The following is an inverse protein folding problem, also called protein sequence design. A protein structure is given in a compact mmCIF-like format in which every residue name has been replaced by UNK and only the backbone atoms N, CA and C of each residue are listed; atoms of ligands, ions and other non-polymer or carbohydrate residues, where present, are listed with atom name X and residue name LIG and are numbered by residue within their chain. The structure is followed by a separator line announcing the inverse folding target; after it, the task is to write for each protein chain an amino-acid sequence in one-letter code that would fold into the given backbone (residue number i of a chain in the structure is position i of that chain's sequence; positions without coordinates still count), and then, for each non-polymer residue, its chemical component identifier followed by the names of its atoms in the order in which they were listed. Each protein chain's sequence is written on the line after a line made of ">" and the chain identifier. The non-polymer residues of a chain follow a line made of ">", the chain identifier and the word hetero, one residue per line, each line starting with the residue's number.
data_IF_029653294001
#
_entry.id   IF_029653294001
#
_cell.length_a   1.000
_cell.length_b   1.000
_cell.length_c   1.000
_cell.angle_alpha   90.00
_cell.angle_beta   90.00
_cell.angle_gamma   90.00
#
_symmetry.space_group_name_H-M   'P 1'
#
loop_
_entity.id
_entity.type
_entity.pdbx_description
1 polymer ?
#
# COMPACT_ATOMS: atom_id res chain seq x y z
N UNK A 1 45.62 44.68 5.10
CA UNK A 1 44.05 44.52 4.41
C UNK A 1 44.38 43.44 3.11
N UNK A 2 46.01 43.48 2.55
CA UNK A 2 46.40 42.49 1.58
C UNK A 2 46.54 41.15 1.61
N UNK A 3 46.77 40.62 3.15
CA UNK A 3 46.67 39.48 3.19
C UNK A 3 45.27 38.68 2.97
N UNK A 4 44.22 39.24 2.90
CA UNK A 4 42.69 39.16 3.35
C UNK A 4 42.52 38.83 2.23
N UNK A 5 42.71 39.60 0.68
CA UNK A 5 42.43 39.23 -0.47
C UNK A 5 43.51 38.30 -1.48
N UNK A 6 44.55 38.61 -0.87
CA UNK A 6 45.93 36.82 -1.62
C UNK A 6 45.14 35.72 -0.42
N UNK A 7 44.32 35.46 0.46
CA UNK A 7 43.96 34.57 0.61
C UNK A 7 42.16 34.05 -0.01
N UNK A 8 42.34 35.02 -0.21
CA UNK A 8 40.41 34.48 -0.93
C UNK A 8 40.96 34.32 -2.89
N UNK A 9 41.97 34.99 -3.10
CA UNK A 9 42.66 34.76 -4.11
C UNK A 9 42.82 32.61 -4.05
N UNK A 10 43.88 32.48 -2.98
CA UNK A 10 44.08 31.38 -3.13
C UNK A 10 43.14 30.18 -3.07
N UNK A 11 41.94 30.63 -2.13
CA UNK A 11 40.37 29.82 -2.24
C UNK A 11 39.97 29.84 -3.43
N UNK A 12 39.30 30.67 -4.68
CA UNK A 12 39.16 30.42 -5.68
C UNK A 12 39.50 29.96 -6.10
N UNK A 13 41.64 29.58 -6.45
CA UNK A 13 42.07 28.66 -7.39
C UNK A 13 41.71 27.29 -7.16
N UNK A 14 42.06 27.04 -5.82
CA UNK A 14 41.41 25.95 -5.04
C UNK A 14 40.09 25.53 -5.20
N UNK A 15 39.21 26.07 -5.25
CA UNK A 15 38.09 25.64 -5.61
C UNK A 15 37.86 25.40 -7.39
N UNK A 16 38.47 26.31 -7.78
CA UNK A 16 38.54 26.07 -9.31
C UNK A 16 39.63 24.48 -9.87
N UNK A 17 40.17 24.38 -9.11
CA UNK A 17 41.16 23.41 -9.17
C UNK A 17 40.81 21.45 -8.65
N UNK A 18 39.57 22.09 -7.44
CA UNK A 18 38.51 20.82 -7.18
C UNK A 18 37.40 20.77 -8.46
N UNK A 19 37.12 21.47 -8.52
CA UNK A 19 35.96 21.92 -9.71
C UNK A 19 36.33 20.87 -10.84
N UNK A 20 37.70 21.05 -11.46
CA UNK A 20 38.06 20.94 -12.73
C UNK A 20 38.03 19.36 -12.24
N UNK A 21 39.15 18.97 -11.10
CA UNK A 21 39.25 17.40 -11.22
C UNK A 21 37.73 16.60 -10.50
N UNK A 22 36.76 17.12 -10.35
CA UNK A 22 35.49 16.70 -9.89
C UNK A 22 34.54 16.21 -11.32
N UNK A 23 35.10 17.29 -12.03
CA UNK A 23 34.04 17.30 -13.40
C UNK A 23 35.01 15.78 -14.01
N UNK A 24 36.07 15.77 -13.99
CA UNK A 24 37.04 14.69 -14.69
C UNK A 24 36.46 13.60 -14.25
N UNK A 25 37.04 13.66 -13.12
CA UNK A 25 36.04 12.18 -12.12
C UNK A 25 35.00 11.95 -12.76
N UNK A 26 33.28 12.64 -12.99
CA UNK A 26 32.73 12.60 -13.12
C UNK A 26 32.56 12.01 -15.00
N UNK A 27 33.21 12.75 -15.45
CA UNK A 27 33.31 12.18 -17.13
C UNK A 27 34.24 11.19 -17.24
N UNK A 28 35.08 10.48 -15.58
CA UNK A 28 35.54 9.22 -16.35
C UNK A 28 34.58 8.23 -15.54
N UNK A 29 33.97 8.29 -15.25
CA UNK A 29 32.26 7.74 -14.42
C UNK A 29 31.38 7.52 -15.01
N UNK A 30 31.47 8.07 -16.36
CA UNK A 30 30.27 8.29 -17.03
C UNK A 30 29.52 7.52 -17.49
N UNK A 31 30.74 6.70 -18.13
CA UNK A 31 29.68 5.08 -18.97
C UNK A 31 29.28 4.09 -18.01
N UNK A 32 30.60 3.97 -16.56
CA UNK A 32 29.74 3.41 -15.27
C UNK A 32 28.28 3.95 -14.80
N UNK A 33 27.89 5.08 -15.06
CA UNK A 33 26.45 5.50 -14.43
C UNK A 33 25.81 5.36 -15.45
N UNK A 34 25.84 5.18 -16.48
CA UNK A 34 25.33 5.00 -17.77
C UNK A 34 24.81 2.98 -17.96
N UNK A 35 25.56 2.77 -17.63
CA UNK A 35 25.58 1.23 -17.78
C UNK A 35 24.59 1.05 -16.08
N UNK A 36 24.79 1.59 -15.34
CA UNK A 36 23.82 1.10 -14.47
C UNK A 36 22.55 1.68 -14.55
N UNK A 37 22.29 3.09 -14.76
CA UNK A 37 20.63 3.57 -15.02
C UNK A 37 20.45 2.28 -17.08
N UNK A 38 20.99 2.07 -17.39
CA UNK A 38 20.92 1.69 -18.44
C UNK A 38 20.19 -0.22 -17.96
N UNK A 39 20.58 -0.13 -16.43
CA UNK A 39 20.34 -1.83 -15.66
C UNK A 39 20.86 -2.94 -16.63
N UNK A 40 21.90 -3.17 -16.87
CA UNK A 40 22.68 -4.13 -18.02
C UNK A 40 23.47 -4.71 -16.10
N UNK A 41 23.23 -4.32 -15.22
CA UNK A 41 23.78 -5.19 -13.72
C UNK A 41 22.70 -5.94 -13.40
N UNK A 42 21.49 -5.41 -13.24
CA UNK A 42 20.37 -6.05 -13.23
C UNK A 42 19.57 -7.01 -13.80
N UNK A 43 20.34 -7.32 -15.15
CA UNK A 43 20.02 -7.88 -16.31
C UNK A 43 20.36 -9.60 -15.87
N UNK A 44 21.48 -8.93 -15.49
CA UNK A 44 22.71 -10.15 -15.61
C UNK A 44 21.93 -11.14 -13.83
N UNK A 45 21.74 -10.50 -13.12
CA UNK A 45 21.00 -11.07 -11.97
C UNK A 45 19.90 -11.37 -12.24
N UNK A 46 19.09 -10.76 -13.25
CA UNK A 46 17.18 -11.38 -13.34
C UNK A 46 17.55 -12.82 -14.38
N UNK A 47 18.55 -12.68 -15.53
CA UNK A 47 18.70 -14.10 -16.32
C UNK A 47 19.73 -15.39 -14.69
N UNK A 48 20.13 -15.28 -14.08
CA UNK A 48 20.46 -15.81 -12.95
C UNK A 48 19.44 -16.56 -12.24
N UNK A 49 18.97 -15.66 -11.69
CA UNK A 49 17.46 -16.20 -10.46
C UNK A 49 16.45 -16.94 -11.64
N UNK A 50 16.24 -16.61 -12.99
CA UNK A 50 15.22 -17.07 -13.61
C UNK A 50 16.59 -18.89 -13.81
N UNK A 51 17.50 -18.72 -14.70
CA UNK A 51 18.17 -20.43 -14.66
C UNK A 51 17.92 -20.93 -13.05
N UNK A 52 18.17 -20.39 -11.79
CA UNK A 52 18.26 -21.04 -10.68
C UNK A 52 16.45 -21.78 -10.87
N UNK A 53 15.98 -20.83 -10.61
CA UNK A 53 13.91 -20.88 -10.94
C UNK A 53 14.12 -22.29 -11.59
N UNK A 54 14.34 -22.39 -12.37
CA UNK A 54 14.29 -23.43 -14.10
C UNK A 54 14.55 -24.80 -13.49
N UNK A 55 15.97 -24.83 -12.52
CA UNK A 55 16.67 -25.62 -12.13
C UNK A 55 15.69 -26.13 -10.76
N UNK A 56 15.57 -25.42 -10.01
CA UNK A 56 14.46 -25.72 -9.27
C UNK A 56 13.44 -26.09 -9.28
N UNK A 57 12.60 -25.92 -10.30
CA UNK A 57 11.40 -26.23 -10.70
C UNK A 57 11.62 -27.98 -11.43
N UNK A 58 12.93 -28.06 -12.30
CA UNK A 58 12.90 -29.05 -12.84
C UNK A 58 12.95 -30.31 -12.07
N UNK A 59 14.13 -30.39 -10.58
CA UNK A 59 14.20 -30.71 -9.35
C UNK A 59 13.15 -31.15 -8.68
N UNK A 60 11.44 -30.10 -8.59
CA UNK A 60 10.45 -30.28 -8.25
C UNK A 60 9.85 -31.72 -8.73
N UNK A 61 9.94 -31.40 -9.92
CA UNK A 61 8.64 -32.53 -11.17
C UNK A 61 9.56 -33.65 -11.42
N UNK A 62 11.20 -33.67 -11.05
CA UNK A 62 11.22 -34.76 -11.12
C UNK A 62 11.14 -35.94 -9.56
N UNK A 63 11.26 -35.04 -8.66
CA UNK A 63 10.59 -35.63 -7.07
C UNK A 63 8.90 -36.05 -7.44
N UNK A 64 8.22 -35.26 -7.85
CA UNK A 64 6.87 -35.29 -7.97
C UNK A 64 6.59 -36.27 -9.16
N UNK A 65 7.44 -36.61 -10.08
CA UNK A 65 7.06 -38.15 -10.86
C UNK A 65 7.94 -39.50 -9.76
N UNK A 66 8.37 -39.06 -8.53
CA UNK A 66 8.95 -40.38 -8.06
C UNK A 66 7.84 -40.48 -6.58
N UNK A 67 6.81 -39.37 -6.67
CA UNK A 67 5.66 -39.66 -6.00
C UNK A 67 5.11 -40.84 -6.43
N UNK A 68 5.10 -42.14 -5.37
CA UNK A 68 4.69 -43.32 -5.54
C UNK A 68 2.53 -42.82 -5.84
N UNK A 69 2.02 -43.55 -7.13
CA UNK A 69 1.03 -43.05 -7.80
C UNK A 69 0.04 -43.61 -6.74
N UNK A 70 -0.81 -42.98 -6.37
CA UNK A 70 -2.16 -42.97 -4.68
C UNK A 70 -2.47 -44.10 -5.31
N UNK A 71 -2.40 -45.34 -5.11
CA UNK A 71 -3.54 -46.55 -4.92
C UNK A 71 -4.83 -46.42 -4.56
N UNK A 72 -5.45 -46.17 -5.70
CA UNK A 72 -7.26 -46.35 -5.65
C UNK A 72 -7.64 -46.83 -3.88
N UNK A 73 -7.55 -46.48 -2.73
CA UNK A 73 -8.33 -46.86 -1.76
C UNK A 73 -9.39 -47.28 -2.20
N UNK A 74 -9.78 -48.59 -2.25
CA UNK A 74 -11.14 -49.26 -2.37
C UNK A 74 -11.93 -48.73 -1.16
N UNK A 75 -13.07 -48.37 -1.34
CA UNK A 75 -14.57 -48.00 -0.60
C UNK A 75 -15.10 -48.94 0.60
N UNK A 76 -14.75 -48.02 1.74
CA UNK A 76 -14.78 -48.92 2.61
C UNK A 76 -16.52 -47.83 3.62
N UNK A 77 -17.32 -48.59 3.97
CA UNK A 77 -18.61 -48.61 4.02
C UNK A 77 -19.13 -47.55 5.33
N UNK A 78 -19.80 -46.81 4.86
CA UNK A 78 -21.52 -46.04 6.02
C UNK A 78 -21.63 -46.71 7.55
N UNK A 79 -21.15 -46.10 8.09
CA UNK A 79 -22.50 -45.88 9.15
C UNK A 79 -22.51 -45.60 10.38
N UNK A 80 -23.63 -44.65 9.93
CA UNK A 80 -24.35 -43.21 11.22
C UNK A 80 -24.55 -44.12 12.71
N UNK A 81 -24.57 -42.84 13.37
CA UNK A 81 -25.50 -42.77 14.96
C UNK A 81 -24.22 -41.92 15.82
N UNK A 82 -24.24 -40.37 16.28
CA UNK A 82 -25.37 -40.91 17.54
C UNK A 82 -25.59 -39.07 18.43
N UNK A 83 -26.77 -38.94 18.46
CA UNK A 83 -27.04 -37.27 19.17
C UNK A 83 -26.92 -37.16 20.50
N UNK A 84 -26.59 -36.00 20.96
CA UNK A 84 -26.99 -35.36 22.29
C UNK A 84 -26.19 -34.17 22.03
N UNK A 85 -26.91 -32.93 22.15
CA UNK A 85 -28.04 -32.71 23.30
C UNK A 85 -27.27 -31.76 24.45
N UNK A 86 -27.87 -30.63 24.98
CA UNK A 86 -27.52 -30.17 26.38
C UNK A 86 -26.91 -29.00 26.13
N UNK A 87 -27.30 -27.77 25.51
CA UNK A 87 -27.97 -26.59 26.21
C UNK A 87 -27.45 -25.87 27.86
N UNK A 88 -27.29 -24.48 27.37
CA UNK A 88 -27.01 -23.69 28.53
C UNK A 88 -25.71 -22.84 29.24
N UNK A 89 -25.51 -21.58 29.41
CA UNK A 89 -24.34 -21.31 30.21
C UNK A 89 -24.14 -20.02 30.12
N UNK A 90 -24.97 -18.92 29.94
CA UNK A 90 -25.06 -17.49 30.42
C UNK A 90 -24.04 -17.38 31.42
N UNK A 91 -23.33 -16.05 31.76
CA UNK A 91 -22.59 -15.58 32.54
C UNK A 91 -22.35 -14.23 31.95
N UNK A 92 -22.78 -13.34 32.39
CA UNK A 92 -22.38 -12.03 32.66
C UNK A 92 -21.26 -11.91 33.90
N UNK A 93 -20.25 -11.02 33.24
CA UNK A 93 -19.41 -10.08 34.58
C UNK A 93 -19.47 -8.63 34.02
N UNK A 94 -19.73 -7.64 34.98
CA UNK A 94 -19.89 -6.30 34.72
C UNK A 94 -18.50 -5.75 35.65
N UNK A 95 -18.52 -4.91 35.08
CA UNK A 95 -17.88 -3.14 36.08
C UNK A 95 -16.36 -3.31 36.41
N UNK A 96 -15.86 -2.17 35.89
CA UNK A 96 -14.95 -0.97 36.91
C UNK A 96 -13.04 -0.64 36.12
N UNK A 97 -13.19 0.50 36.17
CA UNK A 97 -13.45 1.64 36.69
C UNK A 97 -12.56 2.62 35.77
N UNK A 98 -13.09 3.89 35.64
CA UNK A 98 -12.76 5.68 36.44
C UNK A 98 -11.22 5.87 34.54
N UNK A 99 -11.77 7.18 34.09
CA UNK A 99 -11.23 7.99 34.07
C UNK A 99 -11.94 9.11 33.65
N UNK A 100 -12.42 10.17 34.24
CA UNK A 100 -13.15 10.97 33.88
C UNK A 100 -11.80 12.26 33.79
N UNK A 101 -11.92 13.23 32.76
CA UNK A 101 -11.40 14.37 33.08
C UNK A 101 -12.10 15.66 31.99
N UNK A 102 -13.45 16.02 32.76
CA UNK A 102 -13.99 17.10 31.46
C UNK A 102 -13.46 18.00 32.00
N UNK A 103 -13.22 19.29 30.82
CA UNK A 103 -13.07 20.39 30.68
C UNK A 103 -14.40 21.06 30.22
N UNK A 104 -15.40 21.66 30.21
CA UNK A 104 -16.23 22.24 29.77
C UNK A 104 -15.85 23.71 29.08
N UNK A 105 -17.05 24.11 27.93
CA UNK A 105 -16.83 25.39 27.51
C UNK A 105 -18.60 25.17 26.53
N UNK A 106 -18.94 25.49 26.91
CA UNK A 106 -20.68 26.09 26.29
C UNK A 106 -20.89 27.07 25.16
N UNK A 107 -21.65 27.77 24.40
CA UNK A 107 -22.64 26.63 24.28
C UNK A 107 -23.23 27.97 22.57
N UNK A 108 -23.94 27.33 21.54
CA UNK A 108 -24.92 27.80 21.65
C UNK A 108 -25.74 27.40 19.91
N UNK A 109 -26.92 26.47 20.25
CA UNK A 109 -28.12 26.32 19.32
C UNK A 109 -28.89 27.05 18.53
N UNK A 110 -29.70 27.88 17.76
CA UNK A 110 -30.96 27.74 17.52
C UNK A 110 -30.82 27.05 16.45
N UNK A 111 -32.47 26.44 16.34
CA UNK A 111 -33.22 25.43 15.41
C UNK A 111 -33.73 26.57 14.12
N UNK A 112 -34.27 25.00 13.16
CA UNK A 112 -34.83 24.81 12.46
C UNK A 112 -36.20 26.15 12.00
N UNK A 113 -36.72 25.67 10.72
CA UNK A 113 -37.11 24.35 9.58
C UNK A 113 -37.70 25.47 8.28
N UNK A 114 -37.75 24.74 7.10
CA UNK A 114 -38.40 24.82 6.36
C UNK A 114 -38.83 23.46 5.43
N UNK A 115 -40.12 23.07 5.03
CA UNK A 115 -40.35 22.10 4.22
C UNK A 115 -40.92 22.58 2.83
N UNK A 116 -40.39 21.95 1.50
CA UNK A 116 -42.22 22.29 0.64
C UNK A 116 -42.06 20.86 -0.15
N UNK A 117 -42.89 20.46 -0.47
CA UNK A 117 -43.56 19.18 -1.15
C UNK A 117 -42.87 19.43 -2.39
N UNK A 118 -43.26 18.23 -3.18
CA UNK A 118 -43.15 17.89 -4.50
C UNK A 118 -43.32 16.81 -5.06
N UNK A 119 -44.72 16.37 -4.86
CA UNK A 119 -45.21 14.97 -5.62
C UNK A 119 -45.35 14.57 -6.98
N UNK A 120 -45.12 13.59 -7.41
CA UNK A 120 -45.14 13.36 -8.62
C UNK A 120 -45.79 11.79 -8.87
N UNK A 121 -46.65 11.19 -8.59
CA UNK A 121 -46.87 9.62 -8.79
C UNK A 121 -46.85 9.36 -9.94
N UNK A 122 -46.33 7.72 -10.15
CA UNK A 122 -47.05 6.82 -10.90
C UNK A 122 -46.50 5.19 -11.13
N UNK A 123 -47.20 4.15 -10.88
CA UNK A 123 -47.78 2.83 -11.32
C UNK A 123 -46.34 2.42 -11.49
N UNK A 124 -46.22 1.09 -10.73
CA UNK A 124 -47.69 0.04 -11.06
C UNK A 124 -46.98 -1.06 -11.91
N UNK A 125 -46.05 -1.86 -11.80
CA UNK A 125 -45.70 -3.26 -11.99
C UNK A 125 -44.98 -3.71 -11.18
N UNK A 126 -45.87 -5.40 -10.72
CA UNK A 126 -45.17 -6.82 -10.47
C UNK A 126 -44.37 -7.10 -11.17
N UNK A 127 -43.39 -7.28 -11.83
CA UNK A 127 -42.04 -8.14 -11.58
C UNK A 127 -41.08 -8.59 -10.87
N UNK A 128 -41.42 -9.88 -10.18
CA UNK A 128 -40.43 -10.34 -9.51
C UNK A 128 -39.28 -10.51 -10.49
N UNK A 129 -37.98 -10.39 -10.60
CA UNK A 129 -36.61 -10.95 -10.68
C UNK A 129 -35.49 -10.80 -9.41
N UNK A 130 -35.40 -11.94 -9.02
CA UNK A 130 -34.57 -12.57 -8.30
C UNK A 130 -32.93 -11.85 -8.65
N UNK A 131 -33.13 -10.69 -7.33
CA UNK A 131 -31.97 -10.12 -6.56
C UNK A 131 -30.54 -11.30 -6.15
N UNK A 132 -29.89 -11.49 -7.46
CA UNK A 132 -28.80 -12.42 -7.12
C UNK A 132 -27.99 -11.52 -6.16
N UNK A 133 -28.00 -12.39 -5.20
CA UNK A 133 -26.83 -12.03 -3.56
C UNK A 133 -25.88 -12.09 -4.48
N UNK A 134 -24.47 -11.06 -4.86
CA UNK A 134 -23.50 -11.86 -4.97
C UNK A 134 -22.95 -12.58 -3.88
N UNK A 135 -22.52 -13.79 -4.25
CA UNK A 135 -21.99 -14.73 -3.31
C UNK A 135 -20.53 -14.26 -2.63
N UNK A 136 -20.73 -13.74 -1.07
CA UNK A 136 -19.27 -14.19 -0.55
C UNK A 136 -18.68 -12.90 -0.97
N UNK A 137 -18.61 -12.06 -0.10
CA UNK A 137 -17.13 -11.52 -0.38
C UNK A 137 -16.49 -12.24 0.61
N UNK A 138 -15.00 -12.32 -0.58
CA UNK A 138 -14.48 -13.08 -0.52
C UNK A 138 -13.71 -12.62 1.51
N UNK A 139 -12.72 -13.63 2.15
CA UNK A 139 -12.62 -13.28 3.44
C UNK A 139 -11.77 -11.91 3.75
N UNK A 140 -11.79 -11.28 4.88
CA UNK A 140 -10.99 -10.16 4.89
C UNK A 140 -9.45 -10.25 4.59
N UNK A 141 -8.76 -10.60 3.47
CA UNK A 141 -7.35 -11.35 3.29
C UNK A 141 -7.13 -9.10 2.93
N UNK A 142 -6.69 -8.56 3.84
CA UNK A 142 -6.10 -7.39 4.36
C UNK A 142 -5.84 -6.33 2.86
N UNK A 143 -6.03 -5.88 2.73
CA UNK A 143 -5.63 -4.76 1.63
C UNK A 143 -4.28 -4.53 1.67
N UNK A 144 -3.45 -5.25 0.61
CA UNK A 144 -2.56 -5.17 0.33
C UNK A 144 -2.10 -3.92 -0.84
N UNK A 145 -0.71 -3.56 -0.80
CA UNK A 145 -0.32 -2.74 -1.82
C UNK A 145 -0.03 -3.43 -2.98
N UNK A 146 0.07 -4.53 -3.11
CA UNK A 146 0.03 -5.50 -4.17
C UNK A 146 -1.47 -5.85 -4.73
N UNK A 147 -2.49 -5.75 -4.12
CA UNK A 147 -3.85 -5.94 -4.80
C UNK A 147 -4.02 -4.04 -5.11
N UNK A 148 -3.80 -3.10 -4.81
CA UNK A 148 -3.84 -1.79 -4.74
C UNK A 148 -3.17 -1.63 -6.36
N UNK A 149 -1.88 -2.16 -6.67
CA UNK A 149 -0.96 -2.47 -7.99
C UNK A 149 -1.55 -2.35 -8.90
N UNK A 150 -2.34 -4.03 -8.71
CA UNK A 150 -3.13 -4.58 -9.63
C UNK A 150 -4.70 -3.54 -9.97
N UNK A 151 -5.33 -3.10 -9.00
CA UNK A 151 -6.09 -2.76 -9.63
C UNK A 151 -6.15 -1.10 -10.45
N UNK A 152 -5.16 -0.47 -9.88
CA UNK A 152 -4.44 0.68 -10.32
C UNK A 152 -4.46 0.56 -12.30
N UNK A 153 -3.83 -0.35 -12.13
CA UNK A 153 -3.49 -1.03 -13.63
C UNK A 153 -4.45 -1.56 -14.45
N UNK A 154 -5.31 -2.10 -13.67
CA UNK A 154 -6.82 -3.05 -14.64
C UNK A 154 -7.64 -0.94 -14.80
N UNK A 155 -6.90 0.04 -14.35
CA UNK A 155 -8.14 1.07 -14.47
C UNK A 155 -9.06 0.95 -13.66
N UNK A 156 -9.44 0.48 -12.66
CA UNK A 156 -10.75 0.15 -11.49
C UNK A 156 -10.07 0.97 -10.52
N UNK A 157 -9.90 2.43 -10.10
CA UNK A 157 -9.60 3.19 -9.18
C UNK A 157 -10.85 3.19 -8.51
N UNK A 158 -11.62 2.83 -8.28
CA UNK A 158 -12.87 2.20 -7.39
C UNK A 158 -12.49 1.54 -6.58
N UNK A 159 -12.28 0.29 -6.70
CA UNK A 159 -11.52 -0.64 -6.11
C UNK A 159 -10.23 -0.52 -5.20
N UNK A 160 -9.01 0.30 -6.33
CA UNK A 160 -8.24 1.08 -5.79
C UNK A 160 -7.83 2.08 -4.73
N UNK A 161 -9.47 2.97 -4.55
CA UNK A 161 -9.72 3.47 -3.39
C UNK A 161 -9.97 3.32 -2.64
N UNK A 162 -10.56 1.68 -2.40
CA UNK A 162 -10.95 0.87 -1.28
C UNK A 162 -9.79 0.36 -0.65
N UNK A 163 -8.68 0.05 -1.10
CA UNK A 163 -7.44 -0.53 -0.56
C UNK A 163 -6.67 0.12 -0.21
N UNK A 164 -6.93 1.40 -0.69
CA UNK A 164 -5.77 2.10 0.04
C UNK A 164 -6.80 3.23 1.12
N UNK A 165 -8.32 2.81 1.13
CA UNK A 165 -8.80 3.79 2.50
C UNK A 165 -8.29 2.40 3.59
N UNK A 166 -8.56 1.42 3.53
CA UNK A 166 -8.05 0.53 4.16
C UNK A 166 -7.11 0.38 4.77
N UNK A 167 -6.05 0.64 3.58
CA UNK A 167 -4.29 0.39 4.41
C UNK A 167 -3.82 1.25 5.00
N UNK A 168 -4.78 3.00 4.48
CA UNK A 168 -4.04 4.27 5.18
C UNK A 168 -5.05 4.56 6.66
N UNK A 169 -6.15 3.57 6.65
CA UNK A 169 -7.07 4.20 7.44
C UNK A 169 -7.43 5.27 7.08
N UNK A 170 -8.14 5.92 6.01
CA UNK A 170 -8.54 7.04 5.63
C UNK A 170 -9.77 7.24 5.01
N UNK A 171 -10.47 8.16 4.99
CA UNK A 171 -12.28 8.21 4.32
C UNK A 171 -12.00 7.49 3.23
N UNK A 172 -13.41 6.77 2.75
CA UNK A 172 -13.11 5.88 1.45
C UNK A 172 -13.09 6.77 -0.24
N UNK A 173 -13.78 8.15 0.42
CA UNK A 173 -13.58 9.23 -0.31
C UNK A 173 -12.60 9.89 -0.79
N UNK A 174 -11.47 10.31 0.13
CA UNK A 174 -10.09 10.43 0.26
C UNK A 174 -9.63 9.52 -0.52
N UNK A 175 -9.78 8.09 0.06
CA UNK A 175 -9.06 7.20 -1.21
C UNK A 175 -9.27 6.84 -2.03
N UNK A 176 -10.40 7.08 -3.00
CA UNK A 176 -10.61 7.41 -4.38
C UNK A 176 -9.61 8.73 -5.11
N UNK A 177 -9.93 9.96 -4.39
CA UNK A 177 -8.80 10.79 -4.60
C UNK A 177 -7.16 10.52 -4.60
N UNK A 178 -6.96 9.46 -4.00
CA UNK A 178 -5.32 9.50 -3.68
C UNK A 178 -4.95 8.38 -5.07
N UNK A 179 -6.09 7.40 -5.01
CA UNK A 179 -6.13 6.86 -6.21
C UNK A 179 -5.93 7.27 -7.74
N UNK A 180 -6.92 8.29 -8.09
CA UNK A 180 -6.78 9.09 -9.06
C UNK A 180 -5.84 9.92 -9.26
N UNK A 181 -4.92 10.34 -7.89
CA UNK A 181 -4.20 11.38 -8.30
C UNK A 181 -3.09 10.33 -8.17
N UNK A 182 -2.32 9.14 -8.04
CA UNK A 182 -1.42 7.92 -8.32
C UNK A 182 -1.55 8.09 -9.22
N UNK A 183 -2.64 7.51 -10.39
CA UNK A 183 -2.75 6.77 -11.50
C UNK A 183 -2.24 7.91 -12.18
N UNK A 184 -3.02 9.30 -11.84
CA UNK A 184 -2.59 10.35 -12.64
C UNK A 184 -0.91 10.55 -13.14
N UNK A 185 -0.69 10.24 -11.74
CA UNK A 185 1.01 10.56 -11.75
C UNK A 185 1.96 9.75 -12.47
N UNK A 186 1.53 8.71 -12.66
CA UNK A 186 1.73 7.07 -13.15
C UNK A 186 1.49 7.42 -14.52
N UNK A 187 0.75 8.35 -15.17
CA UNK A 187 0.73 8.43 -16.70
C UNK A 187 1.92 9.34 -17.12
N UNK A 188 2.17 10.38 -15.69
CA UNK A 188 3.35 11.35 -16.09
C UNK A 188 4.59 11.15 -16.12
N UNK A 189 4.89 9.81 -14.98
CA UNK A 189 5.99 9.33 -14.75
C UNK A 189 6.04 7.61 -14.07
N UNK A 190 6.43 6.46 -15.10
CA UNK A 190 6.58 5.50 -14.97
C UNK A 190 7.16 5.35 -12.96
N UNK A 191 8.05 5.62 -12.98
CA UNK A 191 9.24 5.90 -11.89
C UNK A 191 8.13 5.94 -10.35
N UNK A 192 7.07 6.40 -10.47
CA UNK A 192 5.88 6.58 -9.06
C UNK A 192 5.90 5.27 -8.62
N UNK A 193 5.76 4.10 -9.46
CA UNK A 193 5.18 2.50 -8.70
C UNK A 193 6.58 2.08 -7.95
N UNK A 194 8.36 2.47 -8.24
CA UNK A 194 9.12 2.19 -7.87
C UNK A 194 9.26 3.03 -6.85
N UNK A 195 9.02 4.24 -7.21
CA UNK A 195 8.61 4.95 -5.95
C UNK A 195 7.92 4.70 -4.35
N UNK A 196 6.72 4.47 -5.05
CA UNK A 196 5.80 3.95 -3.78
C UNK A 196 6.03 2.56 -2.99
N UNK A 197 7.10 2.20 -4.11
CA UNK A 197 7.41 0.59 -3.23
C UNK A 197 8.84 1.11 -2.36
N UNK A 198 9.24 2.17 -2.48
CA UNK A 198 10.90 2.60 -1.67
C UNK A 198 9.85 3.24 -0.46
N UNK A 199 8.74 3.43 -0.35
CA UNK A 199 8.18 4.03 0.86
C UNK A 199 8.05 3.60 2.32
N UNK A 200 8.78 1.46 1.28
CA UNK A 200 8.61 0.65 2.55
C UNK A 200 10.06 0.94 3.41
N UNK A 201 10.75 0.73 2.45
CA UNK A 201 12.17 0.75 2.88
C UNK A 201 12.44 2.19 3.65
N UNK A 202 11.98 3.52 3.25
CA UNK A 202 12.18 4.66 3.58
C UNK A 202 11.33 4.43 5.67
N UNK A 203 10.33 3.98 5.64
CA UNK A 203 9.78 3.74 7.23
C UNK A 203 10.81 2.91 7.73
N UNK A 204 10.90 1.81 7.21
CA UNK A 204 11.85 0.72 8.25
C UNK A 204 13.31 1.39 8.42
N UNK A 205 13.66 2.13 7.53
CA UNK A 205 14.86 2.89 7.70
C UNK A 205 14.96 4.11 8.99
N UNK A 206 13.67 4.15 9.09
CA UNK A 206 13.19 5.81 10.07
C UNK A 206 13.37 6.89 9.76
N UNK A 207 13.04 7.03 7.92
CA UNK A 207 13.57 8.27 7.57
C UNK A 207 12.43 9.09 7.38
N UNK A 208 11.44 9.45 8.06
CA UNK A 208 10.53 9.83 8.14
C UNK A 208 9.93 11.25 7.19
N UNK A 209 11.31 12.25 6.65
CA UNK A 209 11.10 12.78 5.97
C UNK A 209 11.08 12.77 4.02
N UNK A 210 11.63 12.03 4.07
CA UNK A 210 11.86 11.33 2.53
C UNK A 210 10.18 10.51 2.20
N UNK A 211 9.99 9.69 3.58
CA UNK A 211 8.31 9.04 3.69
C UNK A 211 7.04 9.88 3.30
N UNK A 212 7.32 11.16 3.95
CA UNK A 212 6.32 12.07 3.79
C UNK A 212 6.29 12.83 2.34
N UNK A 213 7.59 13.00 1.87
CA UNK A 213 8.27 13.36 0.50
C UNK A 213 7.38 12.57 -0.53
N UNK A 214 7.83 11.35 -0.20
CA UNK A 214 7.07 10.50 -1.36
C UNK A 214 5.38 10.16 -0.96
N UNK A 215 4.66 10.26 0.04
CA UNK A 215 3.23 10.29 0.26
C UNK A 215 2.98 11.48 -0.29
N UNK A 216 3.48 12.62 -0.40
CA UNK A 216 3.01 13.96 -0.94
C UNK A 216 2.87 13.59 -2.67
N UNK A 217 4.59 13.10 -3.20
CA UNK A 217 4.49 13.44 -4.59
C UNK A 217 3.90 11.48 -5.13
N UNK A 218 3.54 10.85 -4.40
CA UNK A 218 2.94 9.42 -4.80
C UNK A 218 1.21 9.89 -4.82
N UNK A 219 0.74 10.08 -3.63
CA UNK A 219 -0.50 10.02 -3.13
C UNK A 219 -1.31 11.17 -3.08
N UNK A 220 -0.68 12.67 -3.63
CA UNK A 220 -0.83 13.99 -2.99
C UNK A 220 -1.38 14.46 -1.82
N UNK A 221 -0.97 13.36 -0.26
CA UNK A 221 -1.26 13.32 0.65
C UNK A 221 -0.12 14.41 1.12
N UNK A 222 -1.12 15.55 2.14
CA UNK A 222 -0.63 16.70 2.87
C UNK A 222 -0.47 16.70 4.18
N UNK A 223 0.00 17.52 4.98
CA UNK A 223 0.27 18.07 5.87
C UNK A 223 -0.27 16.93 7.37
N UNK A 224 -1.61 17.16 8.20
CA UNK A 224 -1.68 15.94 9.45
C UNK A 224 -2.43 14.62 8.63
N UNK A 225 -2.85 14.75 7.45
CA UNK A 225 -3.11 13.54 6.52
C UNK A 225 -1.84 12.53 6.46
N UNK A 226 -1.00 12.85 5.94
CA UNK A 226 0.35 12.79 6.05
C UNK A 226 0.98 11.62 7.09
N UNK A 227 1.00 12.91 8.09
CA UNK A 227 1.47 11.96 9.32
C UNK A 227 0.47 11.17 10.01
N UNK A 228 -0.81 10.69 9.91
CA UNK A 228 -1.31 10.04 10.61
C UNK A 228 -1.30 8.71 9.35
N UNK A 229 -1.10 8.76 7.86
CA UNK A 229 -1.20 7.50 7.32
C UNK A 229 0.40 7.30 7.96
N UNK A 230 1.45 8.05 8.00
CA UNK A 230 2.74 7.60 7.95
C UNK A 230 3.18 6.68 9.49
N UNK A 231 2.13 7.43 10.56
CA UNK A 231 2.38 6.54 12.40
C UNK A 231 1.29 5.17 11.53
N UNK A 232 0.38 5.01 11.00
CA UNK A 232 -0.72 4.05 10.89
C UNK A 232 0.89 3.10 9.82
N UNK A 233 1.23 3.48 9.09
CA UNK A 233 1.96 2.15 8.17
C UNK A 233 3.22 1.97 9.24
N UNK A 234 3.92 2.80 10.53
CA UNK A 234 4.46 2.62 10.91
C UNK A 234 4.13 1.51 12.19
N UNK A 235 2.96 1.96 12.34
CA UNK A 235 2.65 0.90 13.69
C UNK A 235 2.16 -0.87 12.90
N UNK A 236 1.73 -0.73 12.04
CA UNK A 236 1.59 -2.33 11.33
C UNK A 236 3.13 -2.48 10.69
N UNK A 237 4.11 -2.22 10.13
CA UNK A 237 5.41 -2.46 9.94
C UNK A 237 6.11 -3.17 11.44
N UNK A 238 6.01 -2.24 12.42
CA UNK A 238 6.21 -3.03 14.07
C UNK A 238 5.66 -4.44 14.69
N UNK A 239 4.44 -4.57 13.82
CA UNK A 239 3.76 -5.67 14.42
C UNK A 239 3.86 -6.73 13.52
N UNK A 240 4.78 -7.11 12.20
CA UNK A 240 5.49 -8.19 11.70
C UNK A 240 6.58 -8.12 12.27
#
# INVERSE_FOLDING_TARGET
>A
MTQRTEAILILRQARDVLLARLTERVLEAKEEILDDAEGGLFQGGIDEIYEQLVTRLSHINAMLNLLPADEPVGSVDTHPLSSGDGQDGLAAATVMDTNDVSFGGRAETPALPAPHTGAALAAGTDIVPVEITPLESPPPGGASFRSFGTQVFTGDLDAAGESLAELFHIDPARGRRCAEAFAEQLAHSPDVMTKAMSLRKEIAAGNFNASLMLLYECFALQGMEAIRVLQTLMGRLGSE
#
